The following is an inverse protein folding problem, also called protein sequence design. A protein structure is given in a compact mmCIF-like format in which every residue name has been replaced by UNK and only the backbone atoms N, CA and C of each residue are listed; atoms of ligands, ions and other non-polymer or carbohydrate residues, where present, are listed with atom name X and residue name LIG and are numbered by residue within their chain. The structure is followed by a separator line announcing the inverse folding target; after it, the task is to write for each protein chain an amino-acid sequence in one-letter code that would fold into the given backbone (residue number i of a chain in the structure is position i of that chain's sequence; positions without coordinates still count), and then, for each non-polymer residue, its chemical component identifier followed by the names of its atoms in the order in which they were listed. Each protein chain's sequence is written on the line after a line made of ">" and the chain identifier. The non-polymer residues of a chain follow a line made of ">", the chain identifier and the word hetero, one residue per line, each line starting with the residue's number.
data_IF_792544339341
#
_entry.id   IF_792544339341
#
_cell.length_a   1.000
_cell.length_b   1.000
_cell.length_c   1.000
_cell.angle_alpha   90.00
_cell.angle_beta   90.00
_cell.angle_gamma   90.00
#
_symmetry.space_group_name_H-M   'P 1'
#
loop_
_entity.id
_entity.type
_entity.pdbx_description
1 polymer ?
#
# COMPACT_ATOMS: atom_id res chain seq x y z
N UNK A 1 12.62 7.54 7.91
CA UNK A 1 12.11 7.29 7.05
C UNK A 1 10.60 6.86 7.64
N UNK A 2 9.50 7.49 7.04
CA UNK A 2 8.08 6.68 7.72
C UNK A 2 7.58 5.90 7.03
N UNK A 3 8.60 5.13 6.31
CA UNK A 3 7.58 3.93 5.60
C UNK A 3 9.05 2.27 5.66
N UNK A 4 8.12 1.26 5.98
CA UNK A 4 8.96 0.12 5.78
C UNK A 4 8.44 -0.69 4.77
N UNK A 5 9.25 -1.09 3.86
CA UNK A 5 8.74 -2.21 2.57
C UNK A 5 9.05 -3.56 3.11
N UNK A 6 8.77 -4.19 3.14
CA UNK A 6 9.48 -6.19 3.34
C UNK A 6 8.36 -7.10 2.58
N UNK A 7 8.69 -8.11 2.56
CA UNK A 7 8.35 -9.54 2.36
C UNK A 7 7.19 -9.54 3.46
N UNK A 8 6.36 -10.02 3.16
CA UNK A 8 5.00 -10.75 3.81
C UNK A 8 5.34 -12.02 4.03
N UNK A 9 5.26 -12.60 5.54
CA UNK A 9 5.33 -13.89 5.65
C UNK A 9 4.41 -15.52 5.18
N UNK A 10 3.85 -14.63 4.67
CA UNK A 10 2.74 -15.86 3.84
C UNK A 10 2.99 -15.54 1.94
N UNK A 11 3.92 -14.77 1.69
CA UNK A 11 4.29 -14.23 0.91
C UNK A 11 4.00 -12.96 0.41
N UNK A 12 4.32 -12.09 -1.06
CA UNK A 12 4.14 -11.28 -1.69
C UNK A 12 4.70 -10.30 -0.68
N UNK A 13 4.73 -8.83 -1.11
CA UNK A 13 5.12 -7.82 -0.18
C UNK A 13 4.07 -6.96 0.78
N UNK A 14 4.55 -6.17 1.75
CA UNK A 14 3.75 -5.23 2.65
C UNK A 14 4.73 -4.07 3.17
N UNK A 15 3.93 -3.30 3.39
CA UNK A 15 4.40 -1.68 3.29
C UNK A 15 3.56 -1.64 4.45
N UNK A 16 4.58 -0.73 5.47
CA UNK A 16 4.15 -0.13 6.76
C UNK A 16 4.62 1.14 6.95
N UNK A 17 3.19 2.28 7.36
CA UNK A 17 3.54 3.28 7.60
C UNK A 17 3.57 3.79 8.97
N UNK A 18 5.36 3.99 9.40
CA UNK A 18 5.24 4.33 10.94
C UNK A 18 5.28 5.84 11.50
N UNK A 19 4.64 6.33 10.56
CA UNK A 19 3.90 7.68 11.23
C UNK A 19 2.65 7.80 11.46
N UNK A 20 1.93 8.51 12.14
CA UNK A 20 0.21 8.41 12.41
C UNK A 20 0.17 9.14 11.02
N UNK A 21 -1.33 8.35 10.13
CA UNK A 21 -2.27 7.34 10.98
C UNK A 21 -1.19 5.97 10.70
N UNK A 22 -1.24 5.23 11.38
CA UNK A 22 0.00 3.83 11.49
C UNK A 22 -0.80 3.20 10.86
N UNK A 23 -0.49 2.36 9.48
CA UNK A 23 -1.20 0.89 9.18
C UNK A 23 0.32 0.06 8.13
N UNK A 24 -0.42 -0.81 8.19
CA UNK A 24 -0.03 -2.09 7.84
C UNK A 24 -0.83 -2.45 6.39
N UNK A 25 -0.34 -2.69 4.76
CA UNK A 25 -1.11 -3.03 3.98
C UNK A 25 -0.12 -3.99 2.83
N UNK A 26 -0.81 -4.94 2.22
CA UNK A 26 -0.10 -5.59 1.56
C UNK A 26 -0.04 -5.10 0.02
N UNK A 27 0.82 -4.81 -1.02
CA UNK A 27 0.97 -4.89 -2.48
C UNK A 27 1.33 -5.25 -3.04
N UNK A 28 0.85 -5.00 -4.01
CA UNK A 28 1.19 -5.71 -5.58
C UNK A 28 0.82 -4.77 -6.85
N UNK A 29 2.32 -5.14 -8.00
CA UNK A 29 1.99 -4.17 -9.31
C UNK A 29 1.81 -5.32 -10.16
N UNK A 30 1.20 -4.49 -11.33
CA UNK A 30 -0.04 -5.28 -12.55
C UNK A 30 -1.14 -5.66 -12.42
N UNK A 31 -1.55 -6.91 -12.33
CA UNK A 31 -2.78 -6.85 -12.43
C UNK A 31 -3.50 -7.22 -10.74
N UNK A 32 -4.90 -7.03 -11.19
CA UNK A 32 -5.37 -6.80 -9.54
C UNK A 32 -5.11 -8.10 -8.76
N UNK A 33 -5.33 -8.05 -7.42
CA UNK A 33 -5.06 -9.27 -6.76
C UNK A 33 -6.49 -9.86 -6.32
N UNK A 34 -7.42 -10.01 -7.65
CA UNK A 34 -9.33 -10.41 -6.87
C UNK A 34 -9.01 -11.84 -5.34
N UNK A 35 -8.25 -12.71 -6.10
CA UNK A 35 -8.19 -13.88 -4.88
C UNK A 35 -7.73 -13.42 -3.72
N UNK A 36 -7.59 -12.33 -3.49
CA UNK A 36 -6.63 -12.27 -2.17
C UNK A 36 -7.39 -10.80 -1.59
N UNK A 37 -8.60 -9.88 -2.26
CA UNK A 37 -9.39 -8.87 -1.55
C UNK A 37 -10.75 -9.50 -1.27
N UNK A 38 -10.98 -9.25 -0.47
CA UNK A 38 -12.19 -9.98 0.05
C UNK A 38 -13.09 -8.99 0.24
N UNK A 39 -14.74 -9.66 -0.50
CA UNK A 39 -15.59 -8.60 -0.77
C UNK A 39 -16.02 -8.00 0.11
N UNK A 40 -16.38 -6.54 0.01
CA UNK A 40 -16.40 -5.58 0.76
C UNK A 40 -15.58 -4.75 1.75
N UNK A 41 -13.98 -5.18 1.51
CA UNK A 41 -12.71 -4.94 2.00
C UNK A 41 -12.35 -3.75 1.59
N UNK A 42 -11.66 -2.69 2.31
CA UNK A 42 -10.99 -1.77 1.71
C UNK A 42 -9.79 -2.06 1.13
N UNK A 43 -9.81 -1.44 -0.71
CA UNK A 43 -8.51 -1.61 -1.16
C UNK A 43 -8.21 -0.39 -1.81
N UNK A 44 -7.19 0.08 -2.44
CA UNK A 44 -6.90 1.34 -3.06
C UNK A 44 -5.70 0.61 -4.02
N UNK A 45 -6.17 0.94 -5.64
CA UNK A 45 -5.50 1.10 -6.61
C UNK A 45 -4.75 2.72 -7.23
N UNK A 46 -3.39 2.81 -7.47
CA UNK A 46 -2.90 4.35 -7.54
C UNK A 46 -2.17 3.28 -9.11
N UNK A 47 -2.20 4.16 -10.04
CA UNK A 47 -1.98 4.37 -11.58
C UNK A 47 -0.18 4.26 -11.87
N UNK A 48 0.63 4.58 -10.35
CA UNK A 48 1.90 4.95 -10.42
C UNK A 48 1.85 5.72 -10.75
N UNK A 49 3.05 6.43 -10.47
CA UNK A 49 3.98 7.77 -11.09
C UNK A 49 5.59 7.21 -11.70
N UNK A 50 5.96 6.46 -11.71
CA UNK A 50 7.01 5.83 -12.17
C UNK A 50 6.90 5.11 -12.78
N UNK A 51 6.62 3.84 -12.26
CA UNK A 51 6.46 2.73 -12.61
C UNK A 51 5.60 2.05 -13.86
N UNK A 52 5.87 1.61 -14.54
CA UNK A 52 4.66 1.03 -15.89
C UNK A 52 3.61 0.33 -15.34
N UNK A 53 3.43 0.20 -14.44
CA UNK A 53 2.36 -1.30 -13.67
C UNK A 53 1.86 -0.12 -13.00
N UNK A 54 0.48 -0.55 -12.39
CA UNK A 54 -0.58 -0.32 -11.77
C UNK A 54 -0.19 -0.78 -10.20
N UNK A 55 -0.44 -0.39 -8.88
CA UNK A 55 -0.23 -1.04 -7.75
C UNK A 55 -1.25 -0.65 -7.09
N UNK A 56 -1.29 -1.79 -6.56
CA UNK A 56 -2.93 -2.07 -5.98
C UNK A 56 -2.06 -2.52 -4.03
N UNK A 57 -2.83 -1.37 -3.34
CA UNK A 57 -2.94 -1.92 -1.87
C UNK A 57 -3.97 -2.81 -1.45
N UNK A 58 -4.12 -3.63 -0.28
CA UNK A 58 -5.02 -4.42 0.09
C UNK A 58 -4.39 -5.07 1.27
N UNK A 59 -5.69 -5.62 2.35
CA UNK A 59 -5.63 -6.26 3.17
C UNK A 59 -4.98 -5.58 4.07
N UNK A 60 -5.23 -3.99 4.37
CA UNK A 60 -4.91 -2.89 5.20
C UNK A 60 -5.33 -3.32 7.15
N UNK A 61 -4.19 -2.96 7.42
CA UNK A 61 -4.71 -3.14 8.75
C UNK A 61 -4.40 -1.63 9.75
N UNK A 62 -4.86 -1.16 10.28
CA UNK A 62 -4.65 0.46 10.41
C UNK A 62 -4.81 0.49 12.27
N UNK A 63 -3.47 0.70 12.61
CA UNK A 63 -3.15 0.91 14.10
C UNK A 63 -3.75 2.14 15.10
N UNK A 64 -3.60 3.17 13.66
CA UNK A 64 -4.42 4.13 14.15
C UNK A 64 -5.63 4.65 12.88
N UNK A 65 -7.11 5.19 13.64
CA UNK A 65 -8.02 5.59 12.74
C UNK A 65 -7.99 6.37 11.61
N UNK A 66 -7.47 5.88 10.79
CA UNK A 66 -7.40 7.36 9.06
C UNK A 66 -8.55 8.56 9.33
N UNK A 67 -9.25 8.62 10.40
CA UNK A 67 -10.22 9.68 10.68
C UNK A 67 -9.70 11.18 10.12
N UNK A 68 -9.96 12.03 9.76
CA UNK A 68 -9.26 13.20 9.40
C UNK A 68 -8.07 13.35 8.28
N UNK A 69 -7.59 12.32 7.76
CA UNK A 69 -6.81 11.73 6.62
C UNK A 69 -7.21 12.02 5.26
N UNK A 70 -6.39 12.82 4.26
CA UNK A 70 -6.49 12.65 3.12
C UNK A 70 -5.90 11.31 2.32
N UNK A 71 -6.85 10.18 2.51
CA UNK A 71 -6.79 9.14 2.31
C UNK A 71 -6.05 9.25 0.86
N UNK A 72 -6.39 9.49 -0.49
CA UNK A 72 -5.76 10.05 -1.75
C UNK A 72 -4.25 10.21 -1.88
N UNK A 73 -3.78 10.98 -0.31
CA UNK A 73 -2.69 11.74 -0.33
C UNK A 73 -1.85 10.95 0.13
N UNK A 74 -1.94 10.10 1.16
CA UNK A 74 -1.58 8.99 1.92
C UNK A 74 -1.26 8.09 1.16
N UNK A 75 -2.24 7.67 0.16
CA UNK A 75 -1.83 6.54 -0.99
C UNK A 75 -0.81 7.05 -1.84
N UNK A 76 -1.10 8.49 -2.08
CA UNK A 76 -0.02 8.47 -3.37
C UNK A 76 1.39 8.58 -2.92
N UNK A 77 1.36 8.80 -1.56
CA UNK A 77 3.07 8.89 -0.80
C UNK A 77 3.15 7.45 -0.56
N UNK A 78 2.09 7.14 -0.43
CA UNK A 78 2.73 5.11 -0.18
C UNK A 78 3.11 4.52 -1.85
N UNK A 79 2.25 4.72 -2.71
CA UNK A 79 2.93 4.27 -3.60
C UNK A 79 4.06 4.99 -4.13
N UNK A 80 4.77 6.41 -4.22
CA UNK A 80 5.78 7.11 -4.03
C UNK A 80 6.68 5.93 -3.28
N UNK A 81 6.81 5.48 -2.29
CA UNK A 81 7.74 5.01 -1.62
C UNK A 81 7.85 3.96 -2.14
N UNK A 82 6.98 2.91 -2.50
CA UNK A 82 7.16 1.71 -3.48
C UNK A 82 8.01 2.01 -4.77
N UNK A 83 7.64 3.18 -5.11
CA UNK A 83 8.18 3.44 -6.81
C UNK A 83 10.07 3.45 -6.04
N UNK A 84 10.04 4.35 -4.86
CA UNK A 84 12.07 4.68 -4.82
C UNK A 84 12.07 3.31 -4.05
N UNK A 85 10.78 2.35 -3.43
CA UNK A 85 12.28 1.05 -3.39
C UNK A 85 12.16 0.04 -4.08
N UNK A 86 11.30 -0.21 -5.35
CA UNK A 86 11.64 -0.85 -6.53
C UNK A 86 12.52 -0.30 -7.64
N UNK A 87 13.10 0.99 -7.85
CA UNK A 87 13.64 1.71 -8.47
C UNK A 87 15.14 2.04 -7.78
N UNK A 88 15.10 2.46 -6.57
CA UNK A 88 16.68 2.43 -5.94
C UNK A 88 17.22 1.40 -5.71
#
# INVERSE_FOLDING_TARGET
>A
MSWCIEDHPDGGLQITHLAAPRFTARWTTGAFPIDQVREGAFFWTDEGHGLDDTIHFYAFEWTDPPDNVDIKRLMDRSAYAIEVYVMG
#
